data_IF_600722119940
#
_entry.id   IF_600722119940
#
_cell.length_a   1.000
_cell.length_b   1.000
_cell.length_c   1.000
_cell.angle_alpha   90.00
_cell.angle_beta   90.00
_cell.angle_gamma   90.00
#
_symmetry.space_group_name_H-M   'P 1'
#
loop_
_entity.id
_entity.type
_entity.pdbx_description
1 polymer ?
#
# COMPACT_ATOMS: atom_id res chain seq x y z
N UNK A 1 9.88 1.20 -26.08
CA UNK A 1 9.54 0.08 -24.89
C UNK A 1 8.73 1.24 -23.75
N UNK A 2 8.24 1.33 -23.44
CA UNK A 2 7.23 1.83 -21.93
C UNK A 2 7.94 1.37 -20.80
N UNK A 3 8.67 2.03 -20.05
CA UNK A 3 9.51 1.82 -19.36
C UNK A 3 8.36 1.86 -17.90
N UNK A 4 8.27 0.14 -17.21
CA UNK A 4 7.11 0.19 -16.23
C UNK A 4 7.38 1.08 -15.31
N UNK A 5 6.43 1.57 -14.62
CA UNK A 5 6.07 2.42 -12.93
C UNK A 5 6.84 1.38 -12.20
N UNK A 6 7.71 2.04 -10.97
CA UNK A 6 7.98 1.15 -10.00
C UNK A 6 7.17 1.26 -8.43
N UNK A 7 6.59 0.61 -8.54
CA UNK A 7 5.36 0.33 -7.06
C UNK A 7 5.69 -0.36 -6.27
N UNK A 8 5.37 0.03 -5.11
CA UNK A 8 4.90 -0.96 -4.14
C UNK A 8 4.05 -0.65 -2.90
N UNK A 9 3.57 -1.74 -2.46
CA UNK A 9 1.83 -2.00 -1.97
C UNK A 9 2.50 -1.25 -0.21
N UNK A 10 2.09 -0.61 0.33
CA UNK A 10 1.82 -0.50 1.68
C UNK A 10 1.21 -0.87 2.54
N UNK A 11 0.95 -1.27 4.24
CA UNK A 11 0.47 -2.08 4.96
C UNK A 11 -0.90 -1.23 5.33
N UNK A 12 -2.35 -1.47 4.57
CA UNK A 12 -3.37 -1.88 4.82
C UNK A 12 -3.06 -1.08 6.31
N UNK A 13 -4.09 -0.25 6.75
CA UNK A 13 -3.91 0.71 8.17
C UNK A 13 -5.89 0.65 9.05
N UNK A 14 -5.88 0.73 10.13
CA UNK A 14 -7.36 1.17 10.49
C UNK A 14 -7.83 2.89 10.18
N UNK A 15 -8.44 2.83 9.79
CA UNK A 15 -9.50 4.32 10.08
C UNK A 15 -9.05 5.42 10.82
N UNK A 16 -8.50 4.80 12.09
CA UNK A 16 -7.12 6.08 12.87
C UNK A 16 -6.06 5.92 12.64
N UNK A 17 -5.22 5.47 11.46
CA UNK A 17 -4.07 5.33 11.00
C UNK A 17 -3.01 4.24 11.58
N UNK A 18 -3.90 3.70 12.84
CA UNK A 18 -3.10 2.50 13.49
C UNK A 18 -3.45 1.04 13.05
N UNK A 19 -2.75 0.33 13.24
CA UNK A 19 -2.51 -1.46 12.79
C UNK A 19 -4.11 -1.99 12.74
N UNK A 20 -4.32 -2.72 11.63
CA UNK A 20 -5.06 -3.66 11.22
C UNK A 20 -4.36 -4.83 11.04
N UNK A 21 -5.41 -5.51 11.94
CA UNK A 21 -5.03 -7.59 11.94
C UNK A 21 -4.86 -8.03 10.46
N UNK A 22 -5.99 -6.78 10.19
CA UNK A 22 -6.25 -7.95 8.27
C UNK A 22 -5.11 -6.80 7.02
N UNK A 23 -4.28 -5.88 7.77
CA UNK A 23 -3.44 -5.15 6.91
C UNK A 23 -2.44 -5.91 6.24
N UNK A 24 -1.36 -6.10 6.90
CA UNK A 24 -0.80 -7.71 6.42
C UNK A 24 -1.35 -8.99 5.14
N UNK A 25 -2.47 -9.02 5.68
CA UNK A 25 -2.74 -10.31 4.50
C UNK A 25 -3.37 -9.50 3.34
N UNK A 26 -4.01 -8.37 3.19
CA UNK A 26 -4.63 -8.02 2.24
C UNK A 26 -3.20 -6.91 1.77
N UNK A 27 -2.28 -6.31 2.06
CA UNK A 27 -1.31 -5.82 1.12
C UNK A 27 -0.52 -6.61 0.47
N UNK A 28 -0.31 -8.17 0.82
CA UNK A 28 0.31 -9.00 0.60
C UNK A 28 -0.58 -9.81 -0.81
N UNK A 29 -2.07 -9.88 -0.60
CA UNK A 29 -2.76 -10.78 -1.08
C UNK A 29 -3.12 -9.27 -2.41
N UNK A 30 -2.49 -8.10 -2.45
CA UNK A 30 -3.00 -7.33 -3.92
C UNK A 30 -1.56 -7.22 -3.92
N UNK A 31 -0.63 -7.39 -3.70
CA UNK A 31 0.90 -7.50 -4.23
C UNK A 31 1.11 -8.74 -5.09
N UNK A 32 0.56 -9.60 -4.76
CA UNK A 32 0.73 -10.71 -5.58
C UNK A 32 -0.54 -10.61 -6.58
N UNK A 33 -1.46 -10.30 -7.19
CA UNK A 33 -2.73 -9.38 -7.68
C UNK A 33 -2.21 -9.01 -8.88
N UNK A 34 -1.44 -7.37 -8.44
CA UNK A 34 -0.98 -6.59 -9.22
C UNK A 34 0.39 -7.47 -9.94
N UNK A 35 1.13 -8.22 -9.29
CA UNK A 35 2.55 -8.65 -9.98
C UNK A 35 1.86 -9.32 -11.27
N UNK A 36 0.57 -10.28 -10.91
CA UNK A 36 -0.52 -11.32 -11.84
C UNK A 36 -0.48 -10.66 -12.82
N UNK A 37 -1.11 -9.31 -12.82
CA UNK A 37 -2.04 -7.65 -13.84
C UNK A 37 -0.62 -7.85 -15.06
N UNK A 38 1.02 -7.66 -14.76
CA UNK A 38 2.01 -7.49 -15.09
C UNK A 38 1.84 -5.96 -15.98
N UNK A 39 1.54 -5.45 -15.11
CA UNK A 39 1.27 -3.34 -15.29
C UNK A 39 2.43 -2.43 -14.60
N UNK A 40 3.11 -2.94 -13.90
CA UNK A 40 4.30 -2.32 -13.16
C UNK A 40 5.22 -3.22 -12.46
N UNK A 41 6.52 -2.40 -12.44
CA UNK A 41 7.39 -3.45 -11.53
C UNK A 41 7.13 -3.16 -10.23
N UNK A 42 6.71 -4.52 -9.59
CA UNK A 42 6.24 -4.57 -8.04
C UNK A 42 7.23 -4.75 -7.34
N UNK A 43 7.55 -4.19 -6.53
CA UNK A 43 8.93 -4.66 -5.12
C UNK A 43 8.10 -5.69 -4.31
N UNK A 44 8.77 -6.28 -3.77
CA UNK A 44 8.45 -7.48 -2.89
C UNK A 44 9.10 -6.43 -1.23
N UNK A 45 7.40 -6.68 -0.67
CA UNK A 45 7.51 -5.94 0.44
C UNK A 45 8.72 -6.27 1.71
N UNK A 46 8.33 -7.46 1.34
CA UNK A 46 9.58 -8.51 2.94
C UNK A 46 11.06 -7.98 2.64
N UNK A 47 11.74 -7.97 1.62
CA UNK A 47 12.99 -7.73 0.91
C UNK A 47 13.04 -6.27 1.14
N UNK A 48 12.25 -5.46 1.02
CA UNK A 48 12.33 -4.09 1.33
C UNK A 48 12.33 -3.25 2.91
N UNK A 49 11.40 -4.58 3.74
CA UNK A 49 11.38 -3.73 5.14
C UNK A 49 12.48 -3.33 5.87
N UNK A 50 13.34 -4.31 5.31
CA UNK A 50 14.83 -4.12 6.04
C UNK A 50 15.54 -2.68 6.29
N UNK A 51 15.51 -2.27 4.58
CA UNK A 51 16.01 -1.06 3.80
C UNK A 51 15.34 -0.10 4.74
N UNK A 52 13.98 -0.22 4.81
CA UNK A 52 13.16 1.10 5.47
C UNK A 52 13.70 1.03 6.36
N UNK A 53 13.43 -0.18 7.50
CA UNK A 53 13.91 -0.16 8.86
C UNK A 53 15.35 0.80 9.40
N UNK A 54 16.14 0.53 8.59
CA UNK A 54 17.37 1.29 8.63
C UNK A 54 17.88 2.66 8.56
N UNK A 55 16.47 2.92 8.51
CA UNK A 55 16.15 4.39 7.61
C UNK A 55 15.03 5.56 9.07
N UNK A 56 14.96 4.31 9.73
CA UNK A 56 13.82 4.56 10.74
C UNK A 56 12.06 4.85 9.75
N UNK A 57 12.23 4.42 8.53
CA UNK A 57 10.78 4.12 8.16
C UNK A 57 10.18 2.82 7.94
N UNK A 58 9.06 3.04 7.86
CA UNK A 58 7.66 1.72 7.69
C UNK A 58 7.23 1.43 6.63
N UNK A 59 6.22 0.44 6.61
CA UNK A 59 5.80 -0.32 5.62
C UNK A 59 4.39 0.49 6.25
N UNK A 60 4.02 0.59 7.46
CA UNK A 60 3.09 1.17 8.19
C UNK A 60 3.07 2.53 8.24
N UNK A 61 2.28 3.34 7.72
CA UNK A 61 2.17 4.89 7.80
C UNK A 61 0.82 4.91 8.36
N UNK A 62 0.84 6.51 8.54
CA UNK A 62 -0.36 6.89 8.54
C UNK A 62 -1.13 7.97 7.80
N UNK A 63 -0.12 7.89 6.25
CA UNK A 63 -0.30 8.56 5.27
C UNK A 63 0.37 9.82 5.01
N UNK A 64 1.20 10.31 6.07
CA UNK A 64 1.79 12.03 5.97
C UNK A 64 2.63 11.76 4.65
N UNK A 65 2.70 12.89 3.47
CA UNK A 65 3.06 12.94 2.54
C UNK A 65 4.42 13.21 2.15
N UNK A 66 5.55 13.63 3.81
CA UNK A 66 6.72 14.01 3.88
C UNK A 66 6.98 12.44 3.77
N UNK A 67 6.18 11.76 4.58
CA UNK A 67 6.60 9.63 4.65
C UNK A 67 6.54 9.21 3.37
N UNK A 68 5.88 9.37 2.84
CA UNK A 68 5.90 8.71 1.74
C UNK A 68 6.60 9.03 0.49
N UNK A 69 7.26 10.62 0.60
CA UNK A 69 8.23 10.65 0.07
C UNK A 69 9.36 10.05 -0.09
N UNK A 70 10.03 10.23 1.34
CA UNK A 70 11.02 9.71 2.19
C UNK A 70 11.06 7.91 1.84
N UNK A 71 9.60 7.09 1.60
CA UNK A 71 9.98 5.69 1.13
C UNK A 71 10.03 5.70 -0.30
N UNK A 72 9.83 6.80 -0.68
CA UNK A 72 9.71 6.91 -2.63
C UNK A 72 11.41 7.14 -3.04
N UNK A 73 11.92 7.66 -2.15
CA UNK A 73 13.44 8.21 -2.36
C UNK A 73 14.08 6.59 -1.91
N UNK A 74 13.66 6.16 -0.87
CA UNK A 74 14.72 5.04 -0.40
C UNK A 74 14.47 3.75 -1.45
N UNK A 75 13.46 3.50 -1.75
CA UNK A 75 13.13 2.26 -2.37
C UNK A 75 13.31 3.12 -3.85
N UNK A 76 13.05 3.47 -4.26
CA UNK A 76 13.32 4.21 -5.43
C UNK A 76 12.18 3.80 -6.28
N UNK A 77 10.77 4.13 -6.07
CA UNK A 77 9.83 4.18 -6.21
C UNK A 77 8.56 5.30 -6.78
N UNK A 78 8.09 5.27 -7.79
CA UNK A 78 7.29 6.20 -8.26
C UNK A 78 5.66 6.24 -8.53
N UNK A 79 5.19 5.23 -7.59
CA UNK A 79 3.94 4.91 -7.03
C UNK A 79 3.58 3.65 -6.05
N UNK A 80 2.95 4.55 -5.06
CA UNK A 80 2.35 3.95 -3.89
C UNK A 80 1.08 3.35 -3.85
N UNK A 81 0.50 2.09 -3.33
CA UNK A 81 -0.77 1.55 -3.35
C UNK A 81 -0.79 1.95 -1.69
N UNK A 82 -1.51 2.40 -1.11
CA UNK A 82 -2.26 2.05 0.36
C UNK A 82 -4.06 2.31 0.59
N UNK A 83 -3.69 2.06 1.92
CA UNK A 83 -5.31 1.86 2.06
C UNK A 83 -5.77 1.61 3.28
N UNK A 84 -6.97 1.71 3.65
CA UNK A 84 -7.28 1.92 4.72
C UNK A 84 -8.70 0.54 5.29
N UNK A 85 -8.79 -0.10 6.26
CA UNK A 85 -9.49 -1.34 6.38
C UNK A 85 -10.52 -1.14 8.18
N UNK A 86 -11.58 -0.87 7.53
CA UNK A 86 -12.53 -0.61 8.89
C UNK A 86 -13.47 -1.92 8.57
N UNK A 87 -14.19 -2.40 10.39
CA UNK A 87 -15.05 -3.40 10.17
C UNK A 87 -16.40 -3.02 10.09
N UNK A 88 -17.14 -3.33 9.21
CA UNK A 88 -18.95 -3.00 9.75
C UNK A 88 -19.21 -4.22 8.99
N UNK A 89 -20.57 -3.62 10.42
CA UNK A 89 -21.37 -5.58 10.42
C UNK A 89 -20.89 -6.53 10.55
N UNK A 90 -20.99 -7.55 9.61
CA UNK A 90 -20.44 -8.57 9.00
C UNK A 90 -19.40 -8.86 8.09
N UNK A 91 -18.74 -8.05 7.63
CA UNK A 91 -17.62 -7.11 6.94
C UNK A 91 -16.33 -6.23 7.25
N UNK A 92 -15.78 -5.84 6.45
CA UNK A 92 -14.76 -4.95 6.03
C UNK A 92 -14.98 -4.55 5.27
N UNK A 93 -14.80 -2.93 4.83
CA UNK A 93 -14.66 -1.92 4.12
C UNK A 93 -13.14 -2.21 3.78
N UNK A 94 -12.70 -1.87 2.62
CA UNK A 94 -11.50 -2.15 2.40
C UNK A 94 -11.15 -0.35 1.21
N UNK A 95 -10.81 0.58 1.28
CA UNK A 95 -10.56 1.72 0.72
C UNK A 95 -9.02 1.55 -0.13
N UNK A 96 -8.67 1.67 -0.91
CA UNK A 96 -7.54 1.10 -1.53
C UNK A 96 -7.40 2.69 -2.66
N UNK A 97 -6.17 3.08 -2.63
CA UNK A 97 -5.59 4.75 -3.17
C UNK A 97 -4.37 3.99 -3.64
N UNK A 98 -4.32 4.40 -5.07
CA UNK A 98 -2.82 4.46 -5.70
C UNK A 98 -2.43 6.09 -6.13
N UNK A 99 -1.27 6.22 -5.68
CA UNK A 99 -0.53 7.81 -5.44
C UNK A 99 0.75 7.77 -5.99
N UNK A 100 0.35 8.90 -6.71
CA UNK A 100 1.78 9.25 -7.32
C UNK A 100 3.06 10.26 -6.49
N UNK A 101 4.00 9.29 -5.88
CA UNK A 101 4.59 9.95 -5.41
C UNK A 101 5.34 11.48 -4.91
N UNK A 102 5.83 11.88 -6.60
CA UNK A 102 6.06 12.89 -7.01
C UNK A 102 5.22 14.23 -6.67
N UNK A 103 4.29 13.65 -7.35
CA UNK A 103 2.76 14.94 -7.18
C UNK A 103 1.83 14.85 -6.12
N UNK A 104 2.11 13.52 -5.16
CA UNK A 104 1.16 13.45 -4.05
C UNK A 104 -0.42 13.12 -4.93
N UNK A 105 -0.60 13.24 -5.82
CA UNK A 105 -2.28 12.98 -6.11
C UNK A 105 -2.40 11.52 -6.43
N UNK A 106 -3.37 11.19 -6.04
CA UNK A 106 -4.37 9.90 -5.90
C UNK A 106 -4.37 9.75 -7.63
N UNK A 107 -3.86 9.14 -8.29
CA UNK A 107 -4.30 8.44 -9.72
C UNK A 107 -5.77 7.87 -9.56
N UNK A 108 -6.07 7.17 -8.68
CA UNK A 108 -6.82 6.13 -8.72
C UNK A 108 -7.31 5.71 -7.40
N UNK A 109 -8.58 5.58 -6.94
CA UNK A 109 -9.05 4.96 -5.76
C UNK A 109 -10.26 3.46 -5.70
N UNK A 110 -10.32 2.55 -5.18
CA UNK A 110 -11.43 1.97 -5.39
C UNK A 110 -11.68 1.90 -3.64
N UNK A 111 -13.03 1.43 -3.67
CA UNK A 111 -13.62 0.71 -1.80
C UNK A 111 -14.35 -0.29 -2.32
N UNK A 112 -14.17 -1.39 -1.80
CA UNK A 112 -14.99 -2.65 -1.47
C UNK A 112 -15.38 -3.48 -0.31
N UNK A 113 -16.79 -3.89 0.20
CA UNK A 113 -16.86 -4.50 0.94
C UNK A 113 -16.93 -5.77 1.00
N UNK A 114 -16.09 -6.75 1.73
CA UNK A 114 -15.52 -7.76 1.67
C UNK A 114 -16.25 -8.40 3.07
N UNK A 115 -17.43 -9.25 3.02
CA UNK A 115 -18.09 -10.06 4.12
C UNK A 115 -17.10 -11.02 4.43
N UNK A 116 -17.30 -11.37 5.70
CA UNK A 116 -16.31 -12.24 6.63
C UNK A 116 -17.90 -12.82 7.07
N UNK A 117 -17.37 -14.19 7.01
CA UNK A 117 -18.10 -15.44 7.31
C UNK A 117 -17.58 -15.84 8.44
N UNK A 118 -18.71 -15.55 9.26
CA UNK A 118 -18.09 -16.01 11.09
C UNK A 118 -18.11 -17.79 11.27
#
# INVERSE_FOLDING_TARGET
>A
MFNKQRLIVLTFTGTDGGKNQYGPLLSEKLTTELVKKDRFHILDRMVHERALKEKGLSLETNGDMATLRKIGEELKVDILVTGIVSAYQDGLFVNTRLIEIKSGLILKAEEVFVPIDL
#
